data_IF_693166343551
#
_entry.id   IF_693166343551
#
_cell.length_a   1.000
_cell.length_b   1.000
_cell.length_c   1.000
_cell.angle_alpha   90.00
_cell.angle_beta   90.00
_cell.angle_gamma   90.00
#
_symmetry.space_group_name_H-M   'P 1'
#
loop_
_entity.id
_entity.type
_entity.pdbx_description
1 polymer ?
#
# COMPACT_ATOMS: atom_id res chain seq x y z
N UNK A 1 -3.30 32.66 3.95
CA UNK A 1 -3.32 31.65 5.18
C UNK A 1 -3.89 29.93 4.07
N UNK A 2 -3.25 29.04 4.35
CA UNK A 2 -3.40 27.84 3.32
C UNK A 2 -4.78 27.55 4.38
N UNK A 3 -5.56 27.07 3.82
CA UNK A 3 -6.35 26.23 4.10
C UNK A 3 -6.55 24.73 4.04
N UNK A 4 -5.57 24.14 5.06
CA UNK A 4 -5.39 22.62 5.13
C UNK A 4 -7.09 22.17 4.36
N UNK A 5 -6.84 21.50 3.63
CA UNK A 5 -8.31 20.86 3.00
C UNK A 5 -8.16 19.96 4.53
N UNK A 6 -9.61 20.35 4.53
CA UNK A 6 -10.37 19.85 5.90
C UNK A 6 -10.73 18.36 5.74
N UNK A 7 -10.15 17.43 6.44
CA UNK A 7 -9.93 16.21 6.34
C UNK A 7 -12.08 15.81 5.93
N UNK A 8 -12.44 14.80 5.06
CA UNK A 8 -14.13 14.38 5.54
C UNK A 8 -14.45 14.25 6.85
N UNK A 9 -13.73 13.18 7.88
CA UNK A 9 -13.96 13.71 9.39
C UNK A 9 -14.02 14.72 9.96
N UNK A 10 -13.25 15.76 9.74
CA UNK A 10 -13.53 16.90 10.48
C UNK A 10 -14.56 17.64 10.31
N UNK A 11 -14.55 17.50 8.61
CA UNK A 11 -16.35 18.33 7.88
C UNK A 11 -17.62 17.73 8.79
N UNK A 12 -17.07 16.40 9.18
CA UNK A 12 -18.05 15.75 9.20
C UNK A 12 -18.74 16.23 10.56
N UNK A 13 -17.61 15.92 11.78
CA UNK A 13 -17.52 16.65 13.10
C UNK A 13 -17.83 18.27 13.25
N UNK A 14 -17.25 19.21 11.97
CA UNK A 14 -18.32 20.32 11.98
C UNK A 14 -19.80 20.01 11.92
N UNK A 15 -19.90 19.61 11.39
CA UNK A 15 -21.19 19.41 10.57
C UNK A 15 -22.18 18.86 11.73
N UNK A 16 -21.97 17.75 12.27
CA UNK A 16 -22.65 17.50 13.52
C UNK A 16 -22.42 18.26 14.41
N UNK A 17 -21.80 18.84 15.40
CA UNK A 17 -21.44 19.88 16.20
C UNK A 17 -22.51 21.37 15.55
N UNK A 18 -22.65 21.58 14.32
CA UNK A 18 -23.94 23.12 13.71
C UNK A 18 -25.33 22.00 13.90
N UNK A 19 -25.33 21.04 13.94
CA UNK A 19 -26.73 20.08 13.70
C UNK A 19 -27.49 20.06 15.56
N UNK A 20 -26.44 19.98 16.06
CA UNK A 20 -26.77 19.68 17.26
C UNK A 20 -26.81 20.89 18.25
N UNK A 21 -26.30 21.89 17.92
CA UNK A 21 -26.04 23.47 18.10
C UNK A 21 -27.41 23.49 17.59
N UNK A 22 -28.08 23.26 16.78
CA UNK A 22 -29.15 24.21 15.97
C UNK A 22 -30.43 23.48 17.03
N UNK A 23 -30.28 21.86 17.29
CA UNK A 23 -30.97 21.54 18.27
C UNK A 23 -31.21 22.36 20.14
N UNK A 24 -30.99 23.31 20.04
CA UNK A 24 -30.33 23.82 21.40
C UNK A 24 -29.23 22.62 22.39
N UNK A 25 -28.67 21.32 21.86
CA UNK A 25 -27.98 20.68 22.00
C UNK A 25 -26.36 21.25 22.29
N UNK A 26 -25.76 20.94 23.63
CA UNK A 26 -24.29 21.33 23.98
C UNK A 26 -23.86 19.93 24.29
N UNK A 27 -23.13 19.65 23.10
CA UNK A 27 -22.26 18.46 23.27
C UNK A 27 -21.07 18.75 23.19
N UNK A 28 -19.68 17.92 24.11
CA UNK A 28 -18.52 18.13 24.22
C UNK A 28 -17.73 17.74 23.40
N UNK A 29 -16.71 18.38 22.44
CA UNK A 29 -16.41 18.27 21.09
C UNK A 29 -15.73 16.44 21.51
N UNK A 30 -15.39 16.01 22.29
CA UNK A 30 -14.32 14.76 21.98
C UNK A 30 -16.07 13.83 22.24
N UNK A 31 -17.32 13.85 22.51
CA UNK A 31 -18.43 12.95 22.13
C UNK A 31 -18.62 13.20 20.96
N UNK A 32 -18.65 14.50 19.97
CA UNK A 32 -18.84 14.37 18.42
C UNK A 32 -17.97 14.06 17.95
N UNK A 33 -16.72 13.71 18.51
CA UNK A 33 -15.15 12.92 17.48
C UNK A 33 -16.07 11.59 17.77
N UNK A 34 -16.53 11.09 18.93
CA UNK A 34 -16.83 9.47 18.86
C UNK A 34 -18.22 9.23 18.00
N UNK A 35 -19.24 10.26 17.69
CA UNK A 35 -20.38 10.40 17.22
C UNK A 35 -19.68 10.25 15.55
N UNK A 36 -18.79 11.44 15.48
CA UNK A 36 -18.60 11.41 13.80
C UNK A 36 -17.71 9.95 13.50
N UNK A 37 -17.19 9.37 14.38
CA UNK A 37 -16.31 8.19 14.32
C UNK A 37 -16.84 6.73 13.93
N UNK A 38 -17.96 6.51 14.82
CA UNK A 38 -19.58 5.79 14.65
C UNK A 38 -20.08 6.00 13.31
N UNK A 39 -20.60 7.09 12.68
CA UNK A 39 -21.25 7.80 11.72
C UNK A 39 -20.04 7.00 9.98
N UNK A 40 -18.48 6.87 10.46
CA UNK A 40 -18.26 6.67 9.64
C UNK A 40 -17.80 4.98 9.58
N UNK A 41 -17.88 4.28 10.68
CA UNK A 41 -17.90 2.59 10.39
C UNK A 41 -18.46 1.89 9.69
N UNK A 42 -17.82 1.45 9.08
CA UNK A 42 -18.48 0.59 7.29
C UNK A 42 -18.68 -0.83 8.19
N UNK A 43 -20.30 -1.09 7.76
CA UNK A 43 -21.27 -1.99 8.21
C UNK A 43 -22.15 -2.18 9.07
N UNK A 44 -22.52 -0.59 9.05
CA UNK A 44 -23.75 -0.52 10.12
C UNK A 44 -24.95 -0.03 9.37
N UNK A 45 -26.34 -0.65 9.07
CA UNK A 45 -27.10 0.28 8.03
C UNK A 45 -27.65 1.54 9.01
N UNK A 46 -28.09 2.28 7.92
CA UNK A 46 -28.41 3.80 8.00
C UNK A 46 -29.61 4.19 9.35
N UNK A 47 -31.02 2.98 9.93
CA UNK A 47 -30.79 3.15 11.03
C UNK A 47 -30.37 2.82 12.25
N UNK A 48 -29.65 1.86 12.10
CA UNK A 48 -28.46 1.37 12.81
C UNK A 48 -27.47 2.51 13.53
N UNK A 49 -26.82 3.70 12.39
CA UNK A 49 -26.38 4.24 13.03
C UNK A 49 -27.28 5.50 13.40
N UNK A 50 -28.70 6.12 12.97
CA UNK A 50 -29.25 6.58 13.90
C UNK A 50 -29.44 6.40 15.30
N UNK A 51 -29.75 5.01 15.87
CA UNK A 51 -29.94 4.95 16.84
C UNK A 51 -28.69 4.61 17.71
N UNK A 52 -27.65 4.20 17.30
CA UNK A 52 -26.30 4.17 17.79
C UNK A 52 -25.99 5.88 18.53
N UNK A 53 -25.95 6.35 17.54
CA UNK A 53 -26.00 8.37 17.52
C UNK A 53 -26.98 8.43 18.81
N UNK A 54 -28.21 8.57 18.46
CA UNK A 54 -29.17 8.69 19.36
C UNK A 54 -28.61 8.02 20.88
N UNK A 55 -28.38 6.76 21.29
CA UNK A 55 -27.91 6.23 22.18
C UNK A 55 -26.28 6.43 23.30
N UNK A 56 -25.46 7.06 22.30
CA UNK A 56 -25.03 7.96 22.68
C UNK A 56 -25.19 9.71 23.38
N UNK A 57 -26.07 10.01 22.48
CA UNK A 57 -26.52 11.33 23.07
C UNK A 57 -27.63 11.65 23.67
N UNK A 58 -28.31 10.05 24.17
CA UNK A 58 -28.93 9.72 25.76
C UNK A 58 -28.06 9.74 27.00
N UNK A 59 -26.50 9.07 26.78
CA UNK A 59 -25.63 9.22 27.97
C UNK A 59 -24.64 10.28 27.74
N UNK A 60 -24.96 11.02 27.01
CA UNK A 60 -24.16 12.46 27.54
C UNK A 60 -25.06 13.61 27.68
N UNK A 61 -26.15 13.76 27.43
CA UNK A 61 -27.39 14.66 27.62
C UNK A 61 -28.09 14.41 28.81
N UNK A 62 -28.32 15.14 29.83
CA UNK A 62 -28.70 14.80 31.14
C UNK A 62 -30.02 14.37 30.54
N UNK A 63 -30.59 13.24 30.87
CA UNK A 63 -32.27 12.80 31.25
C UNK A 63 -33.42 13.56 31.21
N UNK A 64 -33.81 13.84 30.32
CA UNK A 64 -35.16 15.01 30.27
C UNK A 64 -34.70 16.26 29.37
N UNK A 65 -33.75 16.40 28.68
CA UNK A 65 -33.25 17.13 27.64
C UNK A 65 -32.93 17.03 26.37
N UNK A 66 -33.48 16.23 25.82
CA UNK A 66 -33.22 15.40 24.46
C UNK A 66 -35.06 15.66 24.02
N UNK A 67 -34.76 16.64 22.95
CA UNK A 67 -36.44 16.75 22.17
C UNK A 67 -36.27 15.69 21.68
N UNK A 68 -37.28 14.34 22.02
CA UNK A 68 -37.72 13.14 21.14
C UNK A 68 -38.20 13.55 19.97
N UNK A 69 -38.60 14.55 19.21
CA UNK A 69 -39.03 15.07 18.10
C UNK A 69 -38.19 15.94 17.26
N UNK A 70 -37.10 15.33 16.47
CA UNK A 70 -36.39 16.22 15.41
C UNK A 70 -34.89 15.86 15.28
N UNK A 71 -34.63 15.00 16.54
CA UNK A 71 -33.09 13.92 16.79
C UNK A 71 -33.00 13.41 15.46
N UNK A 72 -34.18 12.73 15.20
CA UNK A 72 -33.70 11.67 13.82
C UNK A 72 -33.60 11.68 12.74
N UNK A 73 -34.42 12.80 12.70
CA UNK A 73 -34.35 13.40 11.20
C UNK A 73 -32.81 14.26 11.13
N UNK A 74 -32.55 15.29 12.33
CA UNK A 74 -31.12 15.75 11.98
C UNK A 74 -29.50 14.96 11.96
N UNK A 75 -29.77 13.35 12.87
CA UNK A 75 -28.92 12.67 12.54
C UNK A 75 -29.07 11.91 11.25
N UNK A 76 -30.47 11.84 10.64
CA UNK A 76 -30.31 11.56 9.19
C UNK A 76 -29.91 12.43 8.26
N UNK A 77 -29.99 13.55 8.49
CA UNK A 77 -29.03 14.15 7.65
C UNK A 77 -27.19 14.02 7.71
N UNK A 78 -27.17 13.42 9.02
CA UNK A 78 -25.33 13.98 9.15
C UNK A 78 -25.18 12.72 8.40
N UNK A 79 -26.13 11.73 8.44
CA UNK A 79 -25.54 10.20 7.81
C UNK A 79 -25.71 10.16 5.88
N UNK A 80 -26.68 11.44 6.14
CA UNK A 80 -26.72 11.49 4.68
C UNK A 80 -25.15 12.72 3.71
N UNK A 81 -25.27 13.26 4.46
CA UNK A 81 -23.93 14.28 4.46
C UNK A 81 -22.64 13.48 4.26
N UNK A 82 -22.29 12.42 5.46
CA UNK A 82 -21.08 11.21 5.39
C UNK A 82 -21.47 10.30 3.93
N UNK A 83 -22.88 10.39 3.40
CA UNK A 83 -22.61 9.57 2.14
C UNK A 83 -21.71 10.47 0.89
N UNK A 84 -22.41 11.80 0.95
CA UNK A 84 -21.91 12.73 -0.11
C UNK A 84 -20.60 13.00 0.53
N UNK A 85 -20.12 13.25 1.45
CA UNK A 85 -18.33 13.63 1.48
C UNK A 85 -17.90 12.26 0.82
N UNK A 86 -18.14 10.58 1.27
CA UNK A 86 -17.65 9.77 1.14
C UNK A 86 -17.95 9.77 -0.69
N UNK A 87 -18.51 10.36 -1.57
CA UNK A 87 -18.93 10.34 -3.01
C UNK A 87 -17.79 11.54 -3.61
N UNK A 88 -17.61 12.80 -3.03
CA UNK A 88 -16.71 13.40 -3.02
C UNK A 88 -15.19 13.21 -3.35
N UNK A 89 -14.70 12.20 -1.82
CA UNK A 89 -13.68 11.66 -1.72
C UNK A 89 -13.27 10.50 -2.67
N UNK A 90 -14.23 9.95 -3.24
CA UNK A 90 -13.93 8.52 -4.24
C UNK A 90 -14.14 9.17 -5.69
N UNK A 91 -14.72 10.17 -6.11
CA UNK A 91 -14.52 10.92 -7.09
C UNK A 91 -13.05 11.92 -7.29
N UNK A 92 -13.13 12.28 -6.39
CA UNK A 92 -11.50 12.83 -6.28
C UNK A 92 -10.26 12.19 -6.33
N UNK A 93 -10.09 10.77 -5.83
CA UNK A 93 -9.43 9.73 -5.89
C UNK A 93 -9.60 9.20 -6.98
N UNK A 94 -10.67 8.95 -7.88
CA UNK A 94 -10.58 8.29 -9.42
C UNK A 94 -10.02 9.64 -10.05
N UNK A 95 -10.19 10.51 -9.70
CA UNK A 95 -9.69 12.01 -10.95
C UNK A 95 -8.11 11.72 -10.54
N UNK A 96 -7.70 11.59 -9.34
CA UNK A 96 -6.26 11.44 -9.29
C UNK A 96 -5.27 10.55 -9.61
N UNK A 97 -6.41 8.88 -9.65
CA UNK A 97 -6.01 7.88 -10.36
C UNK A 97 -5.72 7.90 -11.88
N UNK A 98 -6.84 8.65 -12.56
CA UNK A 98 -6.29 8.84 -13.71
C UNK A 98 -5.62 10.13 -14.37
N UNK A 99 -4.84 10.85 -13.74
CA UNK A 99 -3.86 11.78 -13.74
C UNK A 99 -2.86 10.82 -13.37
N UNK A 100 -3.12 10.27 -12.45
CA UNK A 100 -1.73 9.12 -12.36
C UNK A 100 -1.40 8.00 -13.75
N UNK A 101 -2.64 7.81 -14.29
CA UNK A 101 -3.02 6.75 -15.64
C UNK A 101 -2.66 7.80 -16.70
N UNK A 102 -2.43 9.04 -16.98
CA UNK A 102 -2.73 9.86 -17.69
C UNK A 102 -1.37 11.01 -17.72
N UNK A 103 -0.35 10.27 -16.40
CA UNK A 103 0.94 11.28 -16.73
C UNK A 103 1.80 10.19 -17.25
N UNK A 104 2.19 11.15 -18.68
CA UNK A 104 2.78 10.26 -19.58
C UNK A 104 4.25 9.67 -18.71
N UNK A 105 4.09 8.42 -19.65
CA UNK A 105 5.29 7.77 -19.42
C UNK A 105 6.17 8.55 -19.86
N UNK A 106 7.79 8.53 -18.94
CA UNK A 106 9.16 9.21 -19.35
C UNK A 106 9.26 9.12 -21.04
N UNK A 107 9.54 9.33 -22.02
CA UNK A 107 9.91 9.58 -23.21
C UNK A 107 11.67 8.88 -23.19
N UNK A 108 11.37 7.19 -22.83
CA UNK A 108 12.30 6.69 -22.83
C UNK A 108 13.42 6.33 -23.98
N UNK A 109 12.65 6.58 -25.58
CA UNK A 109 13.41 6.81 -26.70
C UNK A 109 14.03 7.93 -26.69
N UNK A 110 13.70 9.12 -26.30
CA UNK A 110 14.34 10.22 -26.50
C UNK A 110 15.77 10.25 -24.86
N UNK A 111 15.78 9.64 -24.21
CA UNK A 111 16.75 9.16 -23.04
C UNK A 111 17.85 8.53 -23.76
N UNK A 112 17.83 7.16 -24.41
CA UNK A 112 18.66 6.64 -25.20
C UNK A 112 19.28 7.50 -26.73
N UNK A 113 18.17 8.39 -27.09
CA UNK A 113 18.83 9.02 -28.33
C UNK A 113 19.56 10.27 -27.87
N UNK A 114 19.59 10.42 -27.06
CA UNK A 114 20.79 11.28 -26.08
C UNK A 114 21.69 10.85 -25.48
N UNK A 115 22.05 9.94 -25.36
CA UNK A 115 23.40 9.21 -25.05
C UNK A 115 24.58 9.17 -26.01
N UNK A 116 25.68 9.03 -25.91
CA UNK A 116 26.42 8.77 -26.90
C UNK A 116 26.96 7.11 -26.40
N UNK A 117 27.37 6.82 -27.97
CA UNK A 117 27.51 5.17 -28.21
C UNK A 117 28.42 4.58 -27.84
N UNK A 118 29.75 5.33 -26.85
CA UNK A 118 30.38 5.00 -25.62
C UNK A 118 29.43 4.69 -24.20
N UNK A 119 28.73 5.71 -24.18
CA UNK A 119 27.75 5.39 -23.06
C UNK A 119 27.01 4.55 -22.95
N UNK A 120 25.87 4.39 -24.18
CA UNK A 120 25.20 3.25 -24.47
C UNK A 120 25.78 2.03 -24.10
N UNK A 121 26.70 1.86 -24.68
CA UNK A 121 27.60 0.60 -24.73
C UNK A 121 28.61 0.14 -23.28
N UNK A 122 28.88 1.22 -22.40
CA UNK A 122 28.61 0.90 -21.24
C UNK A 122 27.48 0.94 -20.01
N UNK A 123 26.66 1.20 -20.57
CA UNK A 123 25.46 0.61 -19.86
C UNK A 123 25.13 -0.88 -20.12
N UNK A 124 25.08 -0.90 -21.30
CA UNK A 124 24.64 -2.36 -22.09
C UNK A 124 25.39 -3.08 -21.14
N UNK A 125 26.63 -2.96 -21.01
CA UNK A 125 27.78 -3.92 -20.16
C UNK A 125 27.47 -4.00 -18.84
N UNK A 126 26.99 -2.69 -18.25
CA UNK A 126 26.37 -2.97 -16.62
C UNK A 126 25.16 -3.62 -17.09
N UNK A 127 24.12 -3.09 -17.20
CA UNK A 127 22.89 -4.60 -17.63
C UNK A 127 23.19 -5.64 -17.15
N UNK A 128 23.92 -6.34 -18.28
CA UNK A 128 24.64 -7.38 -18.36
C UNK A 128 25.31 -8.11 -17.24
N UNK A 129 26.22 -7.50 -16.51
CA UNK A 129 26.80 -7.64 -15.20
C UNK A 129 26.33 -8.21 -14.20
N UNK A 130 25.18 -6.92 -14.08
CA UNK A 130 23.84 -7.47 -13.06
C UNK A 130 23.26 -8.85 -13.70
N UNK A 131 22.48 -8.65 -14.60
CA UNK A 131 21.73 -9.91 -14.58
C UNK A 131 22.43 -11.40 -14.69
N UNK A 132 24.21 -10.90 -14.71
CA UNK A 132 24.83 -12.51 -14.54
C UNK A 132 25.30 -12.11 -12.94
N UNK A 133 24.75 -11.51 -12.32
CA UNK A 133 24.83 -11.30 -10.65
C UNK A 133 26.40 -10.98 -10.23
N UNK A 134 27.20 -10.53 -11.25
CA UNK A 134 28.50 -9.83 -10.86
C UNK A 134 29.01 -8.60 -10.30
N UNK A 135 27.59 -7.62 -10.78
CA UNK A 135 27.56 -6.63 -10.30
C UNK A 135 26.43 -6.45 -9.13
N UNK A 136 25.93 -7.27 -8.04
CA UNK A 136 24.97 -6.96 -7.25
C UNK A 136 25.42 -5.58 -6.26
N UNK A 137 24.39 -4.58 -6.06
CA UNK A 137 24.44 -3.58 -5.83
C UNK A 137 25.69 -2.78 -5.10
N UNK A 138 26.70 -2.18 -5.75
CA UNK A 138 27.80 -1.58 -4.67
C UNK A 138 27.23 -0.95 -4.12
N UNK A 139 25.81 -0.74 -3.58
CA UNK A 139 25.11 -0.28 -2.28
C UNK A 139 24.55 -1.28 -0.96
N UNK A 140 24.17 -2.53 -1.73
CA UNK A 140 23.90 -3.79 -1.24
C UNK A 140 25.14 -4.37 -0.09
N UNK A 141 26.00 -4.14 0.16
CA UNK A 141 27.41 -4.33 0.57
C UNK A 141 28.12 -3.62 1.61
N UNK A 142 27.45 -2.44 1.31
CA UNK A 142 28.19 -1.32 2.60
C UNK A 142 27.50 -1.49 3.58
N UNK A 143 26.89 -2.43 4.23
CA UNK A 143 26.23 -2.49 5.50
C UNK A 143 26.67 -2.92 6.66
N UNK A 144 28.34 -2.87 6.97
CA UNK A 144 29.05 -3.48 7.94
C UNK A 144 30.28 -2.47 8.20
N UNK A 145 29.67 -1.13 8.75
CA UNK A 145 30.68 -1.16 10.36
C UNK A 145 31.75 -0.77 9.75
N UNK A 146 32.03 0.54 9.07
CA UNK A 146 33.56 1.15 9.23
C UNK A 146 32.93 2.83 8.88
N UNK A 147 32.46 3.77 9.88
CA UNK A 147 31.82 5.07 9.98
C UNK A 147 33.71 6.25 9.84
N UNK A 148 33.78 6.30 8.53
CA UNK A 148 34.94 7.10 8.14
C UNK A 148 34.58 8.12 8.82
N UNK A 149 36.09 8.88 9.62
CA UNK A 149 35.96 10.10 10.08
C UNK A 149 35.84 10.94 9.66
N UNK A 150 35.53 11.23 8.38
CA UNK A 150 35.42 12.13 7.77
C UNK A 150 34.37 12.99 6.88
N UNK A 151 33.34 13.51 7.76
CA UNK A 151 31.80 13.52 7.84
C UNK A 151 32.24 15.41 7.16
N UNK A 152 31.49 15.31 5.37
CA UNK A 152 31.62 16.88 4.84
C UNK A 152 30.66 17.41 5.68
N UNK A 153 30.58 19.12 6.23
CA UNK A 153 29.51 19.94 6.81
C UNK A 153 28.49 19.93 6.69
N UNK A 154 27.69 19.57 7.44
CA UNK A 154 26.03 19.76 7.01
C UNK A 154 25.28 20.68 6.18
N UNK A 155 25.39 20.59 5.51
CA UNK A 155 24.66 21.60 4.05
C UNK A 155 25.23 20.35 3.08
N UNK A 156 26.19 19.95 2.43
CA UNK A 156 26.59 19.54 0.95
C UNK A 156 25.95 18.39 0.98
N UNK A 157 25.85 17.49 2.12
CA UNK A 157 25.49 16.68 1.87
C UNK A 157 24.01 16.36 1.50
N UNK A 158 22.77 16.99 1.87
CA UNK A 158 22.12 17.44 1.05
C UNK A 158 21.56 17.53 -0.53
N UNK A 159 22.66 18.29 -1.00
CA UNK A 159 23.06 18.48 -2.49
C UNK A 159 23.48 17.21 -3.12
N UNK A 160 24.40 17.01 -2.73
CA UNK A 160 25.34 15.36 -3.12
C UNK A 160 24.28 14.56 -3.25
N UNK A 161 23.17 14.08 -2.01
CA UNK A 161 22.17 13.34 -1.59
C UNK A 161 21.31 13.15 -3.27
N UNK A 162 21.03 14.64 -3.09
CA UNK A 162 19.31 15.05 -4.32
C UNK A 162 20.64 14.64 -5.59
N UNK A 163 21.88 14.38 -5.67
CA UNK A 163 22.57 14.23 -6.97
C UNK A 163 22.38 13.49 -7.52
N UNK A 164 23.25 12.49 -5.95
CA UNK A 164 23.06 10.61 -6.23
C UNK A 164 21.67 10.32 -6.37
N UNK A 165 20.88 10.70 -6.10
CA UNK A 165 19.52 10.57 -6.36
C UNK A 165 18.59 10.49 -7.51
N UNK A 166 19.06 11.81 -8.50
CA UNK A 166 18.99 12.37 -9.73
C UNK A 166 19.91 11.32 -10.11
N UNK A 167 20.82 10.81 -10.04
CA UNK A 167 21.92 10.10 -11.11
C UNK A 167 21.45 8.80 -10.93
N UNK A 168 20.90 8.31 -9.90
CA UNK A 168 20.28 6.63 -9.51
C UNK A 168 18.87 6.73 -10.59
N UNK A 169 18.34 7.34 -10.78
CA UNK A 169 17.02 8.21 -11.12
C UNK A 169 16.92 7.53 -12.86
N UNK A 170 18.21 8.76 -13.20
CA UNK A 170 18.69 8.49 -14.68
C UNK A 170 19.46 7.33 -14.84
N UNK A 171 19.98 6.52 -13.84
CA UNK A 171 20.11 5.23 -14.46
C UNK A 171 19.28 3.71 -14.51
N UNK A 172 18.38 4.29 -13.59
CA UNK A 172 17.03 3.30 -13.56
C UNK A 172 16.62 3.71 -14.88
N UNK A 173 16.45 4.87 -15.45
CA UNK A 173 15.24 5.38 -16.54
C UNK A 173 16.21 4.44 -17.62
N UNK A 174 17.29 4.88 -17.87
CA UNK A 174 18.22 3.91 -18.68
C UNK A 174 18.07 2.82 -18.66
N UNK A 175 18.55 1.85 -17.35
CA UNK A 175 18.13 0.30 -17.28
C UNK A 175 16.87 -0.09 -18.02
N UNK A 176 15.87 1.05 -17.84
CA UNK A 176 14.23 0.47 -18.32
C UNK A 176 14.35 0.85 -19.52
N UNK A 177 14.81 1.83 -20.07
CA UNK A 177 14.80 2.21 -21.73
C UNK A 177 15.64 1.00 -22.47
N UNK A 178 16.60 0.22 -21.89
CA UNK A 178 17.38 -0.90 -22.49
C UNK A 178 16.57 -2.43 -22.29
N UNK A 179 16.57 -2.31 -20.86
CA UNK A 179 15.07 -3.68 -21.20
C UNK A 179 13.78 -3.72 -22.02
N UNK A 180 13.27 -2.44 -22.39
CA UNK A 180 12.16 -2.56 -23.21
C UNK A 180 12.70 -2.47 -24.64
N UNK A 181 14.12 -1.80 -25.21
CA UNK A 181 14.54 -2.03 -26.28
C UNK A 181 14.61 -3.47 -26.53
N UNK A 182 15.49 -4.06 -25.61
CA UNK A 182 15.75 -5.29 -25.94
C UNK A 182 14.64 -6.30 -26.35
N UNK A 183 13.38 -6.11 -25.17
CA UNK A 183 11.80 -6.60 -25.36
C UNK A 183 11.61 -6.60 -26.80
N UNK A 184 11.80 -5.76 -27.11
CA UNK A 184 11.20 -4.85 -28.28
C UNK A 184 11.68 -5.58 -29.58
N UNK A 185 13.21 -5.48 -29.79
CA UNK A 185 14.07 -6.32 -30.83
C UNK A 185 13.42 -8.14 -30.32
N UNK A 186 13.55 -8.61 -29.19
CA UNK A 186 13.44 -9.50 -29.49
C UNK A 186 12.37 -10.34 -29.87
N UNK A 187 11.00 -9.20 -29.45
CA UNK A 187 9.73 -9.41 -30.12
C UNK A 187 9.29 -9.37 -31.61
N UNK A 188 10.17 -8.39 -32.04
CA UNK A 188 10.44 -8.06 -33.45
C UNK A 188 11.06 -9.44 -34.16
N UNK A 189 12.53 -9.84 -33.42
CA UNK A 189 13.05 -10.95 -34.16
C UNK A 189 11.92 -12.55 -34.61
N UNK A 190 11.38 -12.77 -32.72
CA UNK A 190 10.12 -13.50 -32.59
C UNK A 190 9.07 -13.65 -34.38
N UNK A 191 8.84 -11.92 -34.15
CA UNK A 191 8.20 -11.72 -35.50
C UNK A 191 8.58 -12.43 -37.27
N UNK A 192 9.83 -11.41 -36.98
CA UNK A 192 10.72 -12.04 -38.42
C UNK A 192 11.42 -13.49 -38.41
N UNK A 193 11.92 -14.24 -37.66
CA UNK A 193 11.32 -15.92 -37.54
C UNK A 193 10.40 -15.87 -38.81
N UNK A 194 10.96 -16.31 -40.06
CA UNK A 194 9.86 -16.79 -41.15
C UNK A 194 8.60 -16.48 -41.17
N UNK A 195 8.43 -15.68 -41.89
CA UNK A 195 7.55 -14.87 -42.67
C UNK A 195 6.59 -16.01 -43.91
N UNK A 196 7.61 -16.34 -44.32
CA UNK A 196 7.19 -17.92 -45.66
C UNK A 196 6.68 -19.11 -44.85
N UNK A 197 7.23 -19.47 -43.56
CA UNK A 197 6.81 -20.95 -42.81
C UNK A 197 6.33 -20.20 -41.66
N UNK A 198 5.07 -19.83 -41.31
CA UNK A 198 5.04 -20.37 -39.45
C UNK A 198 5.75 -21.33 -38.63
N UNK A 199 6.41 -20.88 -37.87
CA UNK A 199 6.79 -21.94 -37.08
C UNK A 199 5.90 -22.58 -35.90
N UNK A 200 5.25 -23.51 -36.68
CA UNK A 200 4.31 -24.32 -35.93
C UNK A 200 4.16 -24.65 -34.60
N UNK A 201 5.72 -24.60 -34.08
CA UNK A 201 6.57 -24.81 -32.55
C UNK A 201 6.57 -24.11 -31.83
N UNK A 202 5.94 -22.53 -32.34
CA UNK A 202 5.54 -21.79 -31.27
C UNK A 202 5.10 -21.52 -30.35
N UNK A 203 3.61 -22.16 -30.44
CA UNK A 203 2.57 -22.26 -29.53
C UNK A 203 2.57 -23.85 -28.92
N UNK A 204 3.55 -24.60 -28.69
CA UNK A 204 4.25 -25.71 -28.28
C UNK A 204 5.15 -25.17 -27.27
N UNK A 205 5.95 -23.99 -27.93
CA UNK A 205 7.07 -23.68 -26.92
C UNK A 205 6.53 -22.55 -25.67
N UNK A 206 5.73 -21.43 -26.28
CA UNK A 206 5.27 -20.76 -25.48
C UNK A 206 4.16 -21.77 -23.67
N UNK A 207 3.36 -22.40 -24.70
CA UNK A 207 2.59 -23.62 -24.09
C UNK A 207 3.35 -24.07 -22.72
N UNK A 208 4.83 -24.66 -23.55
CA UNK A 208 5.31 -25.64 -22.42
C UNK A 208 6.40 -24.44 -21.42
N UNK A 209 6.95 -23.10 -21.43
CA UNK A 209 7.17 -22.13 -21.41
C UNK A 209 6.13 -21.85 -20.00
N UNK A 210 4.88 -21.82 -20.66
CA UNK A 210 3.69 -21.49 -19.19
C UNK A 210 3.93 -22.85 -18.44
N UNK A 211 3.69 -23.99 -18.58
CA UNK A 211 3.25 -25.11 -17.68
C UNK A 211 4.45 -24.91 -17.08
N UNK A 212 5.83 -24.89 -17.21
CA UNK A 212 7.14 -24.88 -16.41
C UNK A 212 6.91 -23.63 -14.84
N UNK A 213 6.25 -22.35 -15.88
CA UNK A 213 6.37 -21.19 -14.96
C UNK A 213 4.72 -21.84 -13.62
N UNK A 214 4.10 -22.48 -14.29
CA UNK A 214 3.08 -22.88 -13.46
C UNK A 214 4.00 -23.77 -11.78
N UNK A 215 4.20 -24.73 -12.94
CA UNK A 215 4.84 -25.85 -12.07
C UNK A 215 6.07 -25.41 -11.00
N UNK A 216 6.65 -24.27 -11.48
CA UNK A 216 7.82 -23.81 -10.30
C UNK A 216 6.53 -23.01 -9.11
N UNK A 217 5.97 -21.66 -9.74
CA UNK A 217 4.60 -21.39 -9.40
C UNK A 217 4.14 -22.17 -8.07
N UNK A 218 4.02 -23.71 -8.05
CA UNK A 218 3.37 -24.43 -7.57
C UNK A 218 4.25 -25.35 -6.40
N UNK A 219 5.63 -25.27 -6.91
CA UNK A 219 6.35 -25.96 -6.13
C UNK A 219 6.81 -25.03 -5.25
N UNK A 220 6.85 -23.60 -5.10
CA UNK A 220 7.18 -22.67 -4.28
C UNK A 220 5.94 -22.71 -3.19
N UNK A 221 5.15 -22.90 -3.76
CA UNK A 221 3.65 -22.50 -2.51
C UNK A 221 3.91 -23.87 -1.67
N UNK A 222 3.88 -25.35 -2.51
CA UNK A 222 4.16 -26.26 -1.74
C UNK A 222 5.30 -26.41 -0.37
N UNK A 223 5.99 -25.75 -0.92
CA UNK A 223 7.20 -25.31 -0.18
C UNK A 223 6.68 -24.46 1.31
N UNK A 224 6.18 -23.44 0.88
CA UNK A 224 5.61 -22.38 1.92
C UNK A 224 4.71 -23.12 2.92
N UNK A 225 3.80 -24.05 2.10
CA UNK A 225 2.49 -24.36 2.87
C UNK A 225 3.23 -25.82 4.10
N UNK A 226 4.29 -26.66 3.53
CA UNK A 226 4.86 -27.39 4.80
C UNK A 226 5.92 -26.86 5.58
N UNK A 227 6.43 -25.61 5.09
CA UNK A 227 7.02 -25.31 6.08
C UNK A 227 6.43 -24.07 7.26
N UNK A 228 5.09 -23.23 6.89
CA UNK A 228 3.85 -23.51 7.57
C UNK A 228 3.71 -24.01 8.41
N UNK A 229 3.15 -25.34 7.71
CA UNK A 229 2.52 -26.60 8.96
C UNK A 229 3.53 -27.15 9.39
N UNK A 230 4.80 -27.31 9.33
CA UNK A 230 6.07 -28.20 10.24
C UNK A 230 6.33 -26.66 11.69
N UNK A 231 5.49 -25.25 11.12
CA UNK A 231 6.12 -24.54 12.42
C UNK A 231 4.41 -24.34 13.02
N UNK A 232 3.03 -24.59 12.85
CA UNK A 232 2.33 -24.67 13.14
C UNK A 232 2.16 -26.09 14.12
N UNK A 233 2.62 -27.78 14.14
CA UNK A 233 3.08 -28.26 14.58
C UNK A 233 3.98 -27.98 15.65
N UNK A 234 4.96 -27.65 15.53
CA UNK A 234 6.05 -26.86 16.72
C UNK A 234 5.18 -26.21 17.99
N UNK A 235 4.60 -24.93 17.29
CA UNK A 235 3.79 -24.17 18.52
C UNK A 235 2.65 -25.46 18.66
N UNK A 236 2.16 -25.77 18.27
CA UNK A 236 1.06 -26.83 19.28
C UNK A 236 1.79 -27.51 20.24
N UNK A 237 2.72 -28.57 20.18
CA UNK A 237 3.84 -29.14 20.59
C UNK A 237 3.97 -28.79 21.64
N UNK A 238 4.82 -26.97 21.56
CA UNK A 238 5.24 -26.94 22.65
C UNK A 238 3.86 -25.78 23.61
N UNK A 239 2.66 -25.73 23.07
CA UNK A 239 1.71 -25.05 23.31
C UNK A 239 0.97 -26.54 24.17
N UNK A 240 1.06 -27.48 24.51
CA UNK A 240 0.57 -28.96 24.84
C UNK A 240 1.55 -28.74 26.22
N UNK A 241 3.18 -28.98 26.09
CA UNK A 241 3.63 -29.05 26.74
C UNK A 241 3.58 -28.11 27.62
N UNK A 242 3.46 -26.83 27.61
CA UNK A 242 3.14 -26.07 28.36
C UNK A 242 1.86 -26.00 29.62
N UNK A 243 0.95 -26.15 28.82
CA UNK A 243 -0.80 -26.67 29.55
C UNK A 243 -0.32 -27.81 30.23
N UNK A 244 0.82 -29.24 30.06
CA UNK A 244 0.96 -30.32 30.69
C UNK A 244 1.62 -29.84 31.85
N UNK A 245 2.61 -28.31 31.60
CA UNK A 245 3.46 -28.45 33.02
C UNK A 245 2.60 -27.41 34.32
N UNK A 246 1.70 -26.39 33.18
CA UNK A 246 0.62 -26.13 33.89
C UNK A 246 -0.06 -26.84 34.93
N UNK A 247 -0.48 -27.50 34.25
CA UNK A 247 -1.77 -28.68 34.79
C UNK A 247 -0.81 -29.76 35.92
N UNK A 248 0.57 -29.78 36.23
CA UNK A 248 1.56 -30.63 36.60
C UNK A 248 2.14 -29.53 38.23
N UNK A 249 2.44 -28.59 37.89
CA UNK A 249 2.15 -27.05 38.46
C UNK A 249 0.45 -27.08 39.34
N UNK A 250 0.10 -26.72 39.32
CA UNK A 250 -1.34 -26.60 39.70
C UNK A 250 -1.74 -27.66 40.96
N UNK A 251 -1.21 -29.30 39.92
CA UNK A 251 -1.83 -30.39 41.16
C UNK A 251 -0.91 -30.22 41.93
N UNK A 252 0.73 -29.78 42.35
CA UNK A 252 1.18 -30.02 43.22
C UNK A 252 0.94 -28.73 44.33
N UNK A 253 0.31 -27.68 43.68
CA UNK A 253 0.24 -26.70 44.98
C UNK A 253 -1.31 -26.75 45.35
N UNK A 254 -1.96 -27.88 45.02
CA UNK A 254 -3.03 -28.46 45.89
C UNK A 254 -2.96 -29.34 46.70
N UNK A 255 -1.74 -30.09 46.81
CA UNK A 255 -1.21 -31.08 47.53
C UNK A 255 0.08 -30.81 48.44
N UNK A 256 0.62 -29.59 48.75
CA UNK A 256 1.12 -28.12 49.52
C UNK A 256 0.53 -27.61 50.21
#
# INVERSE_FOLDING_TARGET
MSAEAESSSQALERYLSEKLSSLSLQVPDDDVEYMARFVEEEGLERDEKIEGVRGMLEGVVEEGSLPESGIDEALGHVVDEWSRLKEEEETKRAEAEEREKLAEPPDLKSILASMTPEEHAAAQRAALLREYGYVDDADALGGSGERDGNAPPKGESARAAHEKAAADERKALIEKALALDGKKKKYKKQQEVDLMAPNLNRDKVAYRAQMEREAAKNAAQQKRDRDKAALDKQRNDAAKAKADKQKKAAKQERRA
#
